data_IF_051305467113
#
_entry.id   IF_051305467113
#
_cell.length_a   1.000
_cell.length_b   1.000
_cell.length_c   1.000
_cell.angle_alpha   90.00
_cell.angle_beta   90.00
_cell.angle_gamma   90.00
#
_symmetry.space_group_name_H-M   'P 1'
#
loop_
_entity.id
_entity.type
_entity.pdbx_description
1 polymer ?
#
# COMPACT_ATOMS: atom_id res chain seq x y z
N UNK A 1 -40.13 -8.60 21.18
CA UNK A 1 -38.83 -7.90 21.30
C UNK A 1 -38.34 -7.71 19.63
N UNK A 2 -38.66 -6.10 19.70
CA UNK A 2 -37.73 -5.67 18.60
C UNK A 2 -36.60 -4.67 18.64
N UNK A 3 -35.44 -4.63 18.60
CA UNK A 3 -34.51 -3.98 18.41
C UNK A 3 -34.93 -2.52 17.74
N UNK A 4 -34.88 -1.47 17.66
CA UNK A 4 -34.73 -0.43 16.49
C UNK A 4 -33.43 -0.48 16.27
N UNK A 5 -33.14 -0.73 14.46
CA UNK A 5 -31.69 0.18 14.34
C UNK A 5 -31.74 1.45 14.93
N UNK A 6 -30.39 1.77 15.28
CA UNK A 6 -30.26 3.32 15.55
C UNK A 6 -29.78 3.96 14.59
N UNK A 7 -30.39 5.52 13.84
CA UNK A 7 -29.77 6.37 12.96
C UNK A 7 -28.13 6.80 13.30
N UNK A 8 -27.35 6.07 12.38
CA UNK A 8 -26.13 6.86 12.11
C UNK A 8 -26.49 7.66 10.97
N UNK A 9 -27.53 8.49 10.66
CA UNK A 9 -26.75 9.95 9.78
C UNK A 9 -26.86 11.02 10.92
N UNK A 10 -25.39 11.12 10.97
CA UNK A 10 -25.18 12.37 12.12
C UNK A 10 -23.89 12.64 11.22
N UNK A 11 -23.93 13.75 10.81
CA UNK A 11 -23.23 15.69 10.44
C UNK A 11 -21.86 15.14 10.07
N UNK A 12 -21.69 14.30 8.64
CA UNK A 12 -20.76 14.49 7.72
C UNK A 12 -20.30 16.17 7.01
N UNK A 13 -20.69 16.93 7.69
CA UNK A 13 -20.88 18.09 6.77
C UNK A 13 -20.72 19.06 7.44
N UNK A 14 -19.41 19.67 8.76
CA UNK A 14 -18.84 20.18 8.96
C UNK A 14 -17.26 20.35 7.85
N UNK A 15 -17.30 20.50 6.70
CA UNK A 15 -16.09 20.92 6.71
C UNK A 15 -15.54 22.34 6.84
N UNK A 16 -14.26 21.86 7.67
CA UNK A 16 -13.73 23.59 8.48
C UNK A 16 -13.46 24.65 7.09
N UNK A 17 -14.70 25.05 6.80
CA UNK A 17 -14.78 26.53 6.00
C UNK A 17 -12.95 27.54 5.87
N UNK A 18 -12.05 26.56 5.17
CA UNK A 18 -11.04 27.74 4.98
C UNK A 18 -11.18 28.84 4.40
N UNK A 19 -10.83 29.95 4.75
CA UNK A 19 -10.49 31.13 4.05
C UNK A 19 -10.13 31.25 2.48
N UNK A 20 -10.08 32.04 1.84
CA UNK A 20 -9.21 32.02 0.83
C UNK A 20 -8.38 31.86 0.88
N UNK A 21 -7.31 32.91 1.96
CA UNK A 21 -6.21 32.74 2.11
C UNK A 21 -5.49 31.53 2.82
N UNK A 22 -6.09 31.66 3.73
CA UNK A 22 -5.56 30.27 4.20
C UNK A 22 -5.63 28.81 3.16
N UNK A 23 -6.34 28.68 2.24
CA UNK A 23 -6.66 27.65 1.22
C UNK A 23 -5.70 28.05 0.24
N UNK A 24 -4.86 29.28 0.27
CA UNK A 24 -3.55 29.71 -0.63
C UNK A 24 -2.24 28.93 0.06
N UNK A 25 -2.19 29.79 1.13
CA UNK A 25 -1.19 29.37 2.06
C UNK A 25 -1.11 27.68 2.62
N UNK A 26 -1.71 26.84 2.27
CA UNK A 26 -2.08 25.37 2.35
C UNK A 26 -1.43 24.70 0.92
N UNK A 27 -1.80 25.63 0.32
CA UNK A 27 -1.50 25.10 -1.51
C UNK A 27 -0.07 25.23 -1.33
N UNK A 28 0.05 26.65 -1.45
CA UNK A 28 1.95 26.35 -1.24
C UNK A 28 2.79 25.97 -0.69
N UNK A 29 2.42 25.70 0.94
CA UNK A 29 2.94 24.90 1.43
C UNK A 29 3.01 23.28 1.04
N UNK A 30 1.86 23.06 0.39
CA UNK A 30 1.69 21.68 -0.35
C UNK A 30 2.44 21.53 -1.12
N UNK A 31 2.44 22.51 -2.28
CA UNK A 31 3.80 22.40 -3.30
C UNK A 31 4.94 22.09 -2.76
N UNK A 32 5.96 23.12 -1.88
CA UNK A 32 6.99 23.26 -1.44
C UNK A 32 6.80 22.19 -0.77
N UNK A 33 6.49 21.47 -0.01
CA UNK A 33 6.54 19.34 0.54
C UNK A 33 6.39 18.88 -0.26
N UNK A 34 5.96 18.70 -1.47
CA UNK A 34 5.69 17.93 -2.42
C UNK A 34 7.26 17.88 -3.53
N UNK A 35 7.78 19.19 -3.80
CA UNK A 35 9.17 19.35 -4.33
C UNK A 35 10.01 18.63 -3.19
N UNK A 36 10.08 19.50 -2.11
CA UNK A 36 11.12 18.64 -1.02
C UNK A 36 11.20 17.44 -0.81
N UNK A 37 10.17 16.82 -0.81
CA UNK A 37 10.33 15.12 -0.48
C UNK A 37 10.52 14.79 -2.01
N UNK A 38 11.15 14.68 -2.87
CA UNK A 38 11.89 14.42 -4.62
C UNK A 38 12.84 14.01 -4.28
N UNK A 39 13.64 15.25 -3.36
CA UNK A 39 14.95 15.31 -3.34
C UNK A 39 15.70 14.76 -1.95
N UNK A 40 14.48 14.77 -1.34
CA UNK A 40 15.47 14.34 0.44
C UNK A 40 14.46 13.78 1.03
N UNK A 41 13.46 13.17 0.57
CA UNK A 41 12.38 12.25 0.94
C UNK A 41 11.99 12.84 2.47
N UNK A 42 11.05 12.18 3.44
CA UNK A 42 10.48 12.83 4.80
C UNK A 42 11.39 12.12 5.73
N UNK A 43 10.96 12.35 6.94
CA UNK A 43 11.01 11.56 8.32
C UNK A 43 9.99 10.66 8.69
N UNK A 44 9.93 10.15 9.63
CA UNK A 44 9.34 9.06 10.05
C UNK A 44 7.94 9.45 10.61
N UNK A 45 8.14 10.45 11.39
CA UNK A 45 7.38 11.31 11.99
C UNK A 45 6.73 12.38 11.17
N UNK A 46 7.09 12.94 10.00
CA UNK A 46 6.46 13.45 9.10
C UNK A 46 5.50 12.95 8.44
N UNK A 47 5.91 11.45 6.99
CA UNK A 47 5.02 10.68 7.06
C UNK A 47 3.73 10.01 7.62
N UNK A 48 4.22 10.07 9.42
CA UNK A 48 3.18 9.28 9.76
C UNK A 48 1.88 10.55 10.07
N UNK A 49 2.14 11.70 10.22
CA UNK A 49 1.33 13.13 9.87
C UNK A 49 0.58 13.01 9.22
N UNK A 50 1.47 13.49 8.26
CA UNK A 50 1.25 13.57 6.75
C UNK A 50 -0.21 12.59 6.17
N UNK A 51 0.53 11.32 6.13
CA UNK A 51 -0.39 10.00 5.68
C UNK A 51 -1.84 9.84 6.44
N UNK A 52 -1.72 10.52 8.15
CA UNK A 52 -3.10 10.23 8.83
C UNK A 52 -4.15 11.55 8.69
N UNK A 53 -3.36 12.83 7.84
CA UNK A 53 -4.37 13.76 8.10
C UNK A 53 -4.48 14.15 6.10
N UNK A 54 -3.75 13.47 5.17
CA UNK A 54 -4.36 13.28 4.18
C UNK A 54 -5.23 11.89 3.34
N UNK A 55 -5.26 11.11 4.80
CA UNK A 55 -5.92 9.88 4.40
C UNK A 55 -7.17 10.14 5.03
N UNK A 56 -7.12 10.72 5.76
CA UNK A 56 -8.86 11.13 6.94
C UNK A 56 -9.44 11.90 6.96
N UNK A 57 -8.70 13.04 6.57
CA UNK A 57 -9.13 14.60 6.48
C UNK A 57 -9.24 14.90 4.90
N UNK A 58 -10.60 15.62 4.99
CA UNK A 58 -11.26 16.43 3.38
C UNK A 58 -10.76 18.11 3.51
N UNK A 59 -9.72 18.09 3.81
CA UNK A 59 -9.15 19.56 3.49
C UNK A 59 -8.65 19.95 2.50
N UNK A 60 -8.28 18.73 1.42
CA UNK A 60 -7.53 18.92 0.30
C UNK A 60 -8.37 18.20 -0.89
N UNK A 61 -8.39 18.94 -2.35
CA UNK A 61 -9.03 18.51 -3.49
C UNK A 61 -8.40 16.99 -3.77
N UNK A 62 -8.41 15.95 -4.56
CA UNK A 62 -8.32 14.63 -4.50
C UNK A 62 -6.96 14.70 -5.21
N UNK A 63 -6.87 15.81 -6.60
CA UNK A 63 -5.40 15.93 -7.46
C UNK A 63 -4.40 15.94 -6.01
N UNK A 64 -4.36 17.75 -5.11
CA UNK A 64 -3.55 17.70 -4.41
C UNK A 64 -3.19 16.75 -3.17
N UNK A 65 -4.73 16.07 -2.80
CA UNK A 65 -4.26 14.62 -1.81
C UNK A 65 -3.63 13.72 -2.32
N UNK A 66 -3.61 13.41 -3.73
CA UNK A 66 -2.84 12.09 -4.37
C UNK A 66 -1.24 12.84 -4.36
N UNK A 67 -0.93 13.87 -4.95
CA UNK A 67 0.38 14.46 -4.66
C UNK A 67 1.03 14.06 -3.70
N UNK A 68 0.46 14.29 -2.56
CA UNK A 68 0.89 14.40 -0.90
C UNK A 68 1.04 13.22 -0.58
N UNK A 69 0.07 12.46 -0.54
CA UNK A 69 -0.01 10.65 -0.42
C UNK A 69 1.64 10.15 -1.18
N UNK A 70 1.81 10.65 -2.21
CA UNK A 70 2.93 10.20 -2.91
C UNK A 70 4.18 10.74 -2.78
N UNK A 71 4.45 11.99 -1.94
CA UNK A 71 5.42 12.34 -1.62
C UNK A 71 5.73 11.69 -0.44
N UNK A 72 4.66 10.95 0.58
CA UNK A 72 5.28 9.94 1.58
C UNK A 72 6.08 9.50 1.45
N UNK A 73 7.58 9.67 0.90
CA UNK A 73 8.51 8.36 0.74
C UNK A 73 9.71 8.95 1.59
N UNK A 74 10.62 7.98 2.41
CA UNK A 74 11.31 8.07 3.26
C UNK A 74 12.60 8.95 2.86
N UNK A 75 13.19 9.18 4.36
CA UNK A 75 14.14 10.16 4.05
C UNK A 75 15.67 9.04 4.07
N UNK A 76 15.49 7.92 5.24
CA UNK A 76 15.60 6.87 5.72
C UNK A 76 15.35 5.65 6.28
N UNK A 77 16.01 4.78 6.63
CA UNK A 77 15.77 3.38 6.70
C UNK A 77 14.20 3.11 7.77
N UNK A 78 13.67 3.75 8.02
CA UNK A 78 12.74 3.60 9.44
C UNK A 78 11.33 4.44 8.42
N UNK A 79 10.58 3.44 7.81
CA UNK A 79 9.16 3.49 7.30
C UNK A 79 8.24 3.53 8.75
N UNK A 80 7.18 4.25 8.95
CA UNK A 80 6.16 4.16 9.56
C UNK A 80 5.49 3.05 9.56
N UNK A 81 5.04 1.87 9.35
CA UNK A 81 4.74 0.78 9.11
C UNK A 81 3.52 0.57 9.55
N UNK A 82 3.18 1.42 10.49
CA UNK A 82 1.63 1.56 11.06
C UNK A 82 0.61 2.26 10.58
N UNK A 83 1.24 2.73 9.26
CA UNK A 83 -0.12 3.51 8.25
C UNK A 83 -0.59 3.21 7.14
N UNK A 84 0.24 1.75 7.12
CA UNK A 84 -0.62 0.76 6.21
C UNK A 84 -1.59 0.35 6.59
N UNK A 85 -1.99 -0.53 7.34
CA UNK A 85 -3.10 -0.91 7.71
C UNK A 85 -4.38 -0.20 7.81
N UNK A 86 -4.10 1.47 8.32
CA UNK A 86 -4.60 2.56 8.63
C UNK A 86 -5.39 2.71 6.99
N UNK A 87 -4.32 2.80 5.83
CA UNK A 87 -4.37 3.11 4.93
C UNK A 87 -5.35 2.32 4.24
N UNK A 88 -4.98 0.87 4.11
CA UNK A 88 -5.96 -0.42 3.65
C UNK A 88 -7.19 -0.30 4.30
N UNK A 89 -7.58 -0.29 5.74
CA UNK A 89 -8.90 -0.22 5.86
C UNK A 89 -9.95 0.72 5.73
N UNK A 90 -9.13 1.96 5.26
CA UNK A 90 -9.56 3.05 4.86
C UNK A 90 -10.48 2.98 3.72
N UNK A 91 -9.43 2.48 3.19
CA UNK A 91 -9.83 2.20 1.78
C UNK A 91 -11.03 0.97 1.36
N UNK A 92 -11.16 0.34 2.26
CA UNK A 92 -11.75 -1.13 2.04
C UNK A 92 -13.34 0.22 2.68
N UNK A 93 -13.74 1.13 2.96
CA UNK A 93 -14.94 1.87 3.44
C UNK A 93 -15.67 1.89 2.67
N UNK A 94 -17.33 1.41 2.11
CA UNK A 94 -17.80 1.50 1.51
C UNK A 94 -18.54 3.22 0.79
N UNK A 95 -18.30 4.33 1.97
CA UNK A 95 -18.38 5.73 1.77
C UNK A 95 -16.75 5.90 0.63
N UNK A 96 -15.70 5.56 0.49
CA UNK A 96 -14.70 6.22 0.03
C UNK A 96 -14.70 5.97 -1.76
N UNK A 97 -14.64 7.01 -2.29
CA UNK A 97 -15.18 7.19 -3.75
C UNK A 97 -13.84 6.17 -4.30
N UNK A 98 -13.84 5.37 -5.73
CA UNK A 98 -12.84 4.17 -6.08
C UNK A 98 -11.85 4.82 -6.40
N UNK A 99 -11.43 6.63 -7.22
CA UNK A 99 -10.46 6.79 -7.32
C UNK A 99 -9.76 7.83 -6.38
N UNK A 100 -10.32 7.62 -4.69
CA UNK A 100 -9.41 7.20 -4.07
C UNK A 100 -8.63 6.41 -2.97
N UNK A 101 -9.47 5.30 -3.38
CA UNK A 101 -9.42 3.61 -2.64
C UNK A 101 -8.28 3.54 -3.70
N UNK A 102 -8.52 3.54 -5.17
CA UNK A 102 -7.02 3.00 -5.89
C UNK A 102 -5.74 3.93 -5.85
N UNK A 103 -5.86 5.08 -5.69
CA UNK A 103 -4.65 6.12 -5.53
C UNK A 103 -4.08 5.51 -3.77
N UNK A 104 -4.46 5.36 -3.02
CA UNK A 104 -3.92 4.65 -1.93
C UNK A 104 -3.41 3.38 -2.18
N UNK A 105 -4.12 2.15 -2.55
CA UNK A 105 -3.64 1.17 -2.73
C UNK A 105 -2.28 1.05 -3.91
N UNK A 106 -2.50 2.19 -4.90
CA UNK A 106 -1.41 1.99 -5.67
C UNK A 106 -0.25 3.14 -5.37
N UNK A 107 -0.13 3.53 -3.74
CA UNK A 107 1.24 4.15 -3.16
C UNK A 107 1.58 3.07 -2.22
N UNK A 108 0.74 2.23 -1.62
CA UNK A 108 1.15 1.01 -1.15
C UNK A 108 1.81 -0.01 -1.75
N UNK A 109 1.42 -0.59 -3.14
CA UNK A 109 1.80 -1.12 -4.20
C UNK A 109 3.12 -0.35 -4.35
N UNK A 110 3.44 0.70 -5.00
CA UNK A 110 4.70 1.04 -5.17
C UNK A 110 6.00 1.28 -4.19
N UNK A 111 5.37 1.46 -3.00
CA UNK A 111 6.33 0.63 -1.70
C UNK A 111 7.02 -0.03 -1.66
N UNK A 112 5.94 -1.68 -2.07
CA UNK A 112 6.51 -2.77 -2.46
C UNK A 112 7.13 -2.87 -3.38
N UNK A 113 6.86 -2.29 -4.27
CA UNK A 113 7.47 -2.83 -6.17
C UNK A 113 9.01 -2.19 -5.85
N UNK A 114 8.97 -1.29 -5.22
CA UNK A 114 10.32 -0.50 -4.69
C UNK A 114 11.22 -0.93 -4.02
N UNK A 115 10.79 -1.76 -3.27
CA UNK A 115 11.21 -2.68 -1.73
C UNK A 115 11.63 -1.02 -0.86
N UNK A 116 10.76 -0.55 -0.65
CA UNK A 116 10.49 0.74 0.23
C UNK A 116 10.30 0.43 1.43
N UNK A 117 9.76 -0.70 1.66
CA UNK A 117 8.93 -0.97 2.72
C UNK A 117 8.97 -2.67 2.86
N UNK A 118 9.58 -3.28 3.68
CA UNK A 118 9.81 -4.87 3.54
C UNK A 118 8.40 -5.71 3.81
N UNK A 119 8.45 -6.60 2.91
CA UNK A 119 7.07 -7.19 2.54
C UNK A 119 6.95 -8.27 3.82
N UNK A 120 8.10 -9.39 4.58
CA UNK A 120 8.04 -9.96 5.52
C UNK A 120 7.15 -9.08 6.71
N UNK A 121 7.13 -7.87 6.91
CA UNK A 121 6.96 -6.81 8.11
C UNK A 121 5.32 -7.47 8.37
N UNK A 122 4.77 -7.92 9.49
CA UNK A 122 3.80 -8.38 10.25
C UNK A 122 2.46 -6.65 9.85
N UNK A 123 2.88 -6.01 9.53
CA UNK A 123 1.88 -4.50 9.48
C UNK A 123 1.61 -4.65 7.97
N UNK A 124 2.23 -5.69 7.21
CA UNK A 124 1.90 -5.12 5.94
C UNK A 124 0.88 -6.80 5.64
N UNK A 125 1.17 -8.11 6.28
CA UNK A 125 0.57 -9.38 6.24
C UNK A 125 -0.39 -9.32 6.88
N UNK A 126 -1.12 -8.36 8.17
CA UNK A 126 -2.03 -8.09 8.56
C UNK A 126 -3.43 -7.77 7.62
N UNK A 127 -2.80 -7.11 6.69
CA UNK A 127 -3.93 -6.42 5.90
C UNK A 127 -4.40 -7.34 4.66
N UNK A 128 -3.81 -8.59 4.93
CA UNK A 128 -3.72 -9.48 3.83
C UNK A 128 -5.53 -10.16 3.32
N UNK A 129 -6.60 -10.37 4.60
CA UNK A 129 -7.80 -10.74 4.06
C UNK A 129 -8.91 -9.54 3.48
N UNK A 130 -8.58 -8.30 4.12
CA UNK A 130 -8.70 -6.81 3.88
C UNK A 130 -8.38 -6.76 2.00
N UNK A 131 -7.70 -7.13 1.57
CA UNK A 131 -6.81 -6.69 0.32
C UNK A 131 -7.50 -7.47 -0.47
N UNK A 132 -7.89 -9.08 0.37
CA UNK A 132 -8.39 -10.19 -0.36
C UNK A 132 -9.82 -9.77 -0.86
N UNK A 133 -10.55 -8.97 0.06
CA UNK A 133 -12.19 -8.92 -0.18
C UNK A 133 -12.01 -7.56 -1.02
N UNK A 134 -11.06 -6.74 -1.11
CA UNK A 134 -11.28 -5.74 -2.36
C UNK A 134 -11.26 -6.44 -3.80
N UNK A 135 -10.97 -7.50 -3.98
CA UNK A 135 -10.50 -8.30 -5.07
C UNK A 135 -12.18 -7.75 -5.71
N UNK A 136 -13.66 -8.25 -5.17
CA UNK A 136 -14.68 -8.38 -5.85
C UNK A 136 -14.93 -7.14 -6.52
N UNK A 137 -14.19 -5.87 -6.30
CA UNK A 137 -14.99 -4.76 -6.56
C UNK A 137 -13.74 -4.51 -7.96
N UNK A 138 -14.56 -4.14 -9.15
CA UNK A 138 -13.39 -4.55 -10.85
C UNK A 138 -12.55 -2.81 -10.44
N UNK A 139 -13.02 -1.89 -9.92
CA UNK A 139 -11.95 -0.81 -10.13
C UNK A 139 -10.63 -0.70 -9.51
N UNK A 140 -10.82 -1.61 -7.87
CA UNK A 140 -9.44 -1.63 -7.24
C UNK A 140 -8.51 -3.29 -7.38
N UNK A 141 -9.16 -4.01 -8.05
CA UNK A 141 -9.15 -5.54 -8.24
C UNK A 141 -7.62 -5.71 -8.75
N UNK A 142 -7.15 -4.75 -9.53
CA UNK A 142 -5.96 -4.90 -10.36
C UNK A 142 -4.59 -4.59 -9.06
N UNK A 143 -5.05 -3.24 -8.79
CA UNK A 143 -3.79 -2.93 -7.45
C UNK A 143 -4.16 -4.07 -6.50
N UNK A 144 -5.04 -4.25 -6.19
CA UNK A 144 -5.48 -5.12 -5.14
C UNK A 144 -4.25 -6.29 -5.32
N UNK A 145 -4.95 -7.10 -6.26
CA UNK A 145 -4.27 -8.03 -6.59
C UNK A 145 -2.32 -7.84 -6.82
N UNK A 146 -2.00 -6.94 -7.41
CA UNK A 146 -0.76 -6.72 -7.39
C UNK A 146 -0.25 -6.82 -6.22
N UNK A 147 -0.68 -5.58 -4.72
CA UNK A 147 -0.33 -5.87 -3.24
C UNK A 147 -0.29 -7.36 -3.44
N UNK A 148 -1.10 -8.33 -2.82
CA UNK A 148 -0.91 -9.48 -2.64
C UNK A 148 -0.53 -10.32 -3.60
N UNK A 149 0.04 -10.52 -4.46
CA UNK A 149 1.01 -11.20 -5.11
C UNK A 149 2.91 -10.92 -4.36
N UNK A 150 2.84 -9.95 -3.98
CA UNK A 150 3.67 -9.50 -2.76
C UNK A 150 3.96 -10.49 -1.71
N UNK A 151 2.65 -10.01 -0.98
CA UNK A 151 2.40 -10.56 0.27
C UNK A 151 1.77 -12.14 0.58
N UNK A 152 1.13 -12.71 -0.47
CA UNK A 152 0.66 -13.63 -0.59
C UNK A 152 2.15 -14.78 -0.07
N UNK A 153 1.53 -15.41 1.44
CA UNK A 153 2.19 -16.56 1.77
C UNK A 153 1.66 -18.08 1.47
N UNK A 154 2.52 -19.05 2.01
CA UNK A 154 1.94 -20.61 2.18
C UNK A 154 0.47 -20.95 2.71
N UNK A 155 0.53 -20.38 4.01
CA UNK A 155 -0.61 -20.09 4.94
C UNK A 155 -1.72 -19.67 4.16
N UNK A 156 -1.69 -18.99 3.22
CA UNK A 156 -2.60 -17.48 2.98
C UNK A 156 -3.70 -19.03 1.91
N UNK A 157 -2.78 -19.43 1.63
CA UNK A 157 -3.69 -20.17 -0.23
C UNK A 157 -4.19 -21.66 0.42
N UNK A 158 -5.49 -21.34 0.93
CA UNK A 158 -6.66 -22.24 1.50
C UNK A 158 -7.64 -22.68 0.16
N UNK A 159 -7.97 -23.98 0.35
CA UNK A 159 -9.28 -24.49 -0.90
C UNK A 159 -10.21 -23.38 -0.83
N UNK A 160 -10.42 -22.68 0.25
CA UNK A 160 -11.39 -21.78 0.39
C UNK A 160 -11.54 -20.04 -0.45
N UNK A 161 -10.51 -19.24 -0.40
CA UNK A 161 -9.72 -18.51 -1.21
C UNK A 161 -9.50 -18.74 -2.91
N UNK A 162 -8.95 -19.51 -2.86
CA UNK A 162 -8.82 -20.42 -4.21
C UNK A 162 -10.24 -20.85 -4.93
N UNK A 163 -10.96 -21.42 -4.62
CA UNK A 163 -12.24 -21.43 -5.31
C UNK A 163 -13.19 -19.99 -5.53
N UNK A 164 -12.82 -18.89 -4.25
CA UNK A 164 -13.22 -17.57 -4.94
C UNK A 164 -12.38 -17.35 -5.80
N UNK A 165 -11.09 -17.04 -6.12
CA UNK A 165 -10.31 -16.95 -7.36
C UNK A 165 -10.59 -17.14 -8.45
N UNK A 166 -11.00 -18.69 -8.65
CA UNK A 166 -11.47 -19.24 -9.88
C UNK A 166 -12.52 -18.94 -10.45
N UNK A 167 -13.53 -18.02 -8.88
CA UNK A 167 -14.67 -17.69 -9.98
C UNK A 167 -14.65 -16.27 -10.16
N UNK A 168 -13.51 -15.53 -9.61
CA UNK A 168 -13.83 -13.87 -9.92
C UNK A 168 -12.80 -14.00 -10.89
N UNK A 169 -11.90 -15.10 -11.52
CA UNK A 169 -11.16 -15.17 -12.70
C UNK A 169 -12.09 -14.98 -13.89
N UNK A 170 -13.28 -15.93 -13.72
CA UNK A 170 -14.68 -16.15 -15.04
C UNK A 170 -15.41 -14.45 -15.33
N UNK A 171 -15.18 -13.54 -14.43
CA UNK A 171 -15.88 -12.26 -14.36
C UNK A 171 -15.39 -11.40 -15.53
N UNK A 172 -15.67 -10.38 -16.55
CA UNK A 172 -15.66 -9.80 -17.67
C UNK A 172 -14.49 -8.95 -16.68
N UNK A 173 -13.31 -8.80 -17.30
CA UNK A 173 -12.90 -7.31 -16.80
C UNK A 173 -11.72 -7.63 -15.51
N UNK A 174 -11.86 -9.26 -15.03
CA UNK A 174 -11.20 -9.07 -14.12
C UNK A 174 -10.12 -9.76 -14.38
N UNK A 175 -10.25 -11.31 -15.40
CA UNK A 175 -9.24 -12.60 -15.72
C UNK A 175 -8.13 -11.78 -15.74
N UNK A 176 -7.35 -10.80 -16.03
CA UNK A 176 -5.98 -10.60 -16.27
C UNK A 176 -5.53 -10.02 -14.81
N UNK A 177 -5.89 -9.62 -13.90
CA UNK A 177 -5.25 -9.07 -12.29
C UNK A 177 -5.75 -10.21 -11.38
N UNK A 178 -6.67 -11.37 -11.78
CA UNK A 178 -7.10 -12.44 -11.38
C UNK A 178 -5.82 -13.75 -11.62
N UNK A 179 -5.99 -13.62 -12.49
CA UNK A 179 -4.69 -14.95 -13.54
C UNK A 179 -3.65 -14.47 -12.87
N UNK A 180 -3.04 -13.56 -12.45
CA UNK A 180 -1.69 -13.60 -11.80
C UNK A 180 -1.57 -13.70 -10.17
N UNK A 181 -2.69 -13.60 -9.69
CA UNK A 181 -2.87 -13.71 -8.57
C UNK A 181 -2.80 -15.76 -7.83
N UNK A 182 -3.63 -16.24 -9.25
CA UNK A 182 -3.68 -17.81 -9.36
C UNK A 182 -2.42 -18.34 -9.67
N UNK A 183 -1.45 -17.35 -10.31
CA UNK A 183 -0.49 -18.18 -10.70
C UNK A 183 0.84 -18.10 -8.94
N UNK A 184 0.10 -17.42 -8.18
CA UNK A 184 1.32 -17.18 -6.81
C UNK A 184 0.88 -18.45 -6.39
N UNK A 185 -0.80 -18.54 -6.11
CA UNK A 185 -1.51 -19.17 -5.39
C UNK A 185 -1.47 -21.38 -6.04
N UNK A 186 -0.99 -21.32 -7.24
CA UNK A 186 -0.52 -21.95 -7.75
C UNK A 186 0.89 -22.51 -7.53
N UNK A 187 1.76 -21.76 -7.13
CA UNK A 187 3.14 -22.03 -7.40
C UNK A 187 2.82 -22.38 -5.46
N UNK A 188 2.74 -21.87 -4.91
CA UNK A 188 2.60 -22.58 -3.39
C UNK A 188 1.94 -24.05 -3.05
N UNK A 189 0.40 -24.20 -4.00
CA UNK A 189 -0.23 -25.24 -3.67
C UNK A 189 -0.85 -25.56 -5.15
N UNK A 190 0.58 -26.05 -5.79
CA UNK A 190 -0.55 -26.50 -7.46
C UNK A 190 -1.55 -27.46 -7.27
N UNK A 191 -1.79 -28.22 -6.51
CA UNK A 191 -3.38 -29.24 -5.86
C UNK A 191 -4.22 -28.68 -6.02
N UNK A 192 -4.14 -27.27 -6.13
CA UNK A 192 -5.61 -26.46 -5.62
C UNK A 192 -6.00 -25.57 -6.80
N UNK A 193 -5.15 -25.82 -8.27
CA UNK A 193 -5.06 -25.25 -9.43
C UNK A 193 -4.80 -25.98 -10.32
N UNK A 194 -6.00 -26.80 -10.68
CA UNK A 194 -5.66 -27.49 -11.92
C UNK A 194 -5.92 -26.54 -13.08
N UNK A 195 -6.17 -25.56 -13.32
CA UNK A 195 -6.60 -24.91 -14.44
C UNK A 195 -5.09 -24.15 -15.36
N UNK A 196 -4.97 -24.61 -16.58
CA UNK A 196 -4.18 -24.29 -17.71
C UNK A 196 -4.35 -22.67 -17.59
N UNK A 197 -2.94 -21.80 -17.18
CA UNK A 197 -3.46 -20.43 -16.73
C UNK A 197 -2.48 -20.02 -18.48
N UNK A 198 -3.04 -19.11 -19.05
CA UNK A 198 -2.86 -18.31 -20.38
C UNK A 198 -1.47 -17.62 -19.49
N UNK A 199 -0.62 -16.57 -20.65
CA UNK A 199 0.20 -16.00 -20.09
C UNK A 199 0.01 -14.32 -20.34
N UNK A 200 -0.99 -14.00 -19.45
CA UNK A 200 -1.22 -12.78 -19.74
C UNK A 200 -1.12 -12.12 -18.54
N UNK A 201 0.23 -11.35 -18.47
CA UNK A 201 0.71 -10.18 -17.55
C UNK A 201 0.65 -8.83 -18.00
N UNK A 202 -0.39 -8.16 -17.48
CA UNK A 202 -0.92 -6.97 -17.24
C UNK A 202 0.24 -6.25 -15.72
N UNK A 203 1.13 -5.61 -15.53
CA UNK A 203 1.48 -5.46 -14.44
C UNK A 203 1.18 -3.71 -14.49
N UNK A 204 0.66 -4.00 -13.39
CA UNK A 204 0.36 -2.82 -12.69
C UNK A 204 1.85 -1.71 -12.60
N UNK A 205 1.81 -0.77 -13.17
CA UNK A 205 2.87 0.12 -13.12
C UNK A 205 1.91 1.22 -12.19
N UNK A 206 2.67 1.96 -11.11
CA UNK A 206 2.45 3.25 -10.33
C UNK A 206 2.54 4.28 -11.71
N UNK A 207 1.99 5.31 -10.98
CA UNK A 207 2.06 6.89 -11.94
C UNK A 207 3.77 6.47 -12.00
N UNK A 208 4.12 7.64 -13.20
CA UNK A 208 5.54 7.88 -13.62
C UNK A 208 6.12 8.76 -12.28
N UNK A 209 5.79 10.03 -11.65
CA UNK A 209 6.17 10.70 -11.06
C UNK A 209 6.02 9.63 -9.61
N UNK A 210 5.18 8.84 -9.32
CA UNK A 210 4.96 8.04 -7.73
C UNK A 210 6.47 6.69 -7.87
N UNK A 211 6.88 6.05 -9.34
CA UNK A 211 7.87 5.70 -9.71
C UNK A 211 9.04 6.34 -9.98
N UNK A 212 9.15 7.19 -9.97
CA UNK A 212 10.47 8.43 -9.94
C UNK A 212 10.69 8.71 -8.16
N UNK A 213 10.08 9.24 -7.81
CA UNK A 213 9.83 8.90 -6.01
C UNK A 213 10.73 7.82 -5.53
N UNK A 214 9.73 7.08 -5.41
CA UNK A 214 10.11 5.98 -5.11
C UNK A 214 11.50 5.37 -5.27
N UNK A 215 11.89 5.29 -7.03
CA UNK A 215 13.14 5.04 -7.23
C UNK A 215 14.36 5.66 -6.48
N UNK A 216 13.81 7.17 -6.61
CA UNK A 216 14.73 8.05 -5.41
C UNK A 216 15.21 7.28 -4.45
N UNK A 217 13.83 7.31 -3.26
CA UNK A 217 13.79 6.91 -1.81
C UNK A 217 14.94 5.19 -1.65
N UNK A 218 14.80 4.18 -2.95
CA UNK A 218 15.33 3.06 -2.77
C UNK A 218 16.68 3.65 -2.87
N UNK A 219 17.32 4.62 -3.74
CA UNK A 219 18.94 4.09 -3.83
C UNK A 219 19.17 5.33 -2.82
N UNK A 220 18.89 6.08 -1.70
CA UNK A 220 19.31 6.87 -0.69
C UNK A 220 18.65 5.32 -0.07
N UNK A 221 18.34 4.35 0.38
CA UNK A 221 18.24 3.17 1.24
C UNK A 221 19.23 1.90 1.17
N UNK A 222 19.90 2.78 -0.22
CA UNK A 222 21.15 1.69 -0.73
C UNK A 222 22.29 2.16 -0.24
N UNK A 223 22.08 3.35 -0.71
CA UNK A 223 23.33 4.55 0.24
C UNK A 223 23.93 4.43 1.47
N UNK A 224 23.12 4.42 2.07
CA UNK A 224 22.61 3.94 3.48
C UNK A 224 23.22 2.35 4.01
N UNK A 225 22.84 1.24 2.82
CA UNK A 225 23.51 0.15 3.20
C UNK A 225 25.17 -0.18 3.06
N UNK A 226 25.28 0.98 2.18
CA UNK A 226 27.24 0.76 1.01
C UNK A 226 28.19 1.18 1.99
N UNK A 227 28.12 1.89 3.39
CA UNK A 227 29.07 2.33 3.85
C UNK A 227 29.40 0.94 4.89
N UNK A 228 30.99 0.76 4.85
CA UNK A 228 31.88 -0.32 5.80
C UNK A 228 31.64 0.93 7.15
N UNK A 229 31.04 0.96 7.75
CA UNK A 229 30.96 1.46 9.22
C UNK A 229 31.27 0.23 10.22
N UNK A 230 32.04 -0.31 10.78
CA UNK A 230 32.45 -0.72 12.11
C UNK A 230 31.60 -1.88 12.74
N UNK A 231 31.48 -3.06 12.26
CA UNK A 231 30.05 -3.87 12.23
C UNK A 231 31.33 -5.56 12.27
N UNK A 232 32.34 -5.19 11.86
CA UNK A 232 33.31 -6.17 12.17
C UNK A 232 33.98 -6.62 13.40
N UNK A 233 32.78 -6.93 14.14
CA UNK A 233 33.47 -7.66 15.70
C UNK A 233 32.76 -8.27 16.49
N UNK A 234 31.69 -9.11 16.16
CA UNK A 234 30.78 -9.64 17.45
C UNK A 234 30.04 -11.07 16.82
N UNK A 235 30.82 -11.68 15.63
CA UNK A 235 31.14 -12.86 15.55
C UNK A 235 31.50 -14.04 15.51
N UNK A 236 33.08 -13.71 16.42
CA UNK A 236 34.02 -14.54 16.33
C UNK A 236 34.44 -14.79 17.88
N UNK A 237 33.60 -14.49 18.56
CA UNK A 237 33.78 -14.70 20.31
C UNK A 237 32.85 -16.02 20.91
N UNK A 238 31.76 -16.80 19.94
CA UNK A 238 30.80 -18.03 20.51
C UNK A 238 31.68 -19.12 20.30
N UNK A 239 32.20 -19.50 19.37
CA UNK A 239 32.89 -20.41 18.73
C UNK A 239 34.00 -21.11 19.36
N UNK A 240 34.78 -20.70 20.76
CA UNK A 240 35.45 -21.08 21.70
C UNK A 240 35.23 -21.82 23.07
N UNK A 241 33.99 -21.59 23.16
CA UNK A 241 33.06 -22.61 24.09
C UNK A 241 32.45 -23.54 23.65
N UNK A 242 32.72 -24.67 22.47
CA UNK A 242 32.28 -25.85 22.11
C UNK A 242 32.99 -26.63 21.96
N UNK A 243 34.54 -26.50 22.37
CA UNK A 243 35.12 -28.11 22.32
C UNK A 243 36.11 -28.06 23.51
#
# INVERSE_FOLDING_TARGET
>A
MSVRCGAWCADSGKGILLSPQEKLGLKEASDYLIQFSKENGLTSDVIKTLTKSVIFEDCYDITTRRKLLYSCVPQSEHFPYEVIPLAVSYSALPNISSTWQYSILTWIAGLLDFHVIDVSNKYIHICYVTLFNLLDSNKVCAVACKILQHITRLEDVTPNRTKILLRLEKKAGMVTCISSLIRIYKFFRPDLVVSRLDRITRNHNPPKFLAESLKNAQLRLQETDSYPGDGHQLWAYDDQKRR
#
